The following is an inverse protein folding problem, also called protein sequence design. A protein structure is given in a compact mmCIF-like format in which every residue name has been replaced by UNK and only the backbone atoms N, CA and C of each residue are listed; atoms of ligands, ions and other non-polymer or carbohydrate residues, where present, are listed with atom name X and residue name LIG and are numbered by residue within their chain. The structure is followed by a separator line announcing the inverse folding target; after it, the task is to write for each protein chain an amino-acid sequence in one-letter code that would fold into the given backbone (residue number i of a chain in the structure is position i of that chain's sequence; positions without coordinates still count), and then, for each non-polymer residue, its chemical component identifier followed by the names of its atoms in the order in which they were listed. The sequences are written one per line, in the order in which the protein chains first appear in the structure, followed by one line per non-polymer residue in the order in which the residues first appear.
data_IF_515130596612
#
_entry.id   IF_515130596612
#
_cell.length_a   1.000
_cell.length_b   1.000
_cell.length_c   1.000
_cell.angle_alpha   90.00
_cell.angle_beta   90.00
_cell.angle_gamma   90.00
#
_symmetry.space_group_name_H-M   'P 1'
#
loop_
_entity.id
_entity.type
_entity.pdbx_description
1 polymer ?
#
# COMPACT_ATOMS: atom_id res chain seq x y z
N UNK A 1 18.58 1.59 1.90
CA UNK A 1 17.13 1.56 1.61
C UNK A 1 17.02 0.51 0.19
N UNK A 2 18.03 0.81 -0.93
CA UNK A 2 18.09 -0.18 -1.89
C UNK A 2 17.78 -1.98 -1.83
N UNK A 3 18.21 -1.90 -0.31
CA UNK A 3 18.94 -3.21 -0.32
C UNK A 3 17.36 -4.30 0.01
N UNK A 4 16.47 -3.50 0.97
CA UNK A 4 14.65 -3.70 1.67
C UNK A 4 14.03 -3.67 0.04
N UNK A 5 14.07 -2.83 -0.78
CA UNK A 5 12.93 -2.96 -2.19
C UNK A 5 13.46 -4.22 -3.18
N UNK A 6 14.60 -4.21 -3.25
CA UNK A 6 15.59 -5.68 -3.49
C UNK A 6 14.59 -6.65 -2.76
N UNK A 7 14.51 -7.31 -1.53
CA UNK A 7 13.95 -8.65 -0.97
C UNK A 7 12.61 -8.71 -1.08
N UNK A 8 11.86 -7.74 -1.62
CA UNK A 8 10.43 -7.69 -1.61
C UNK A 8 10.31 -8.19 -3.11
N UNK A 9 11.12 -8.15 -4.08
CA UNK A 9 10.81 -8.83 -5.75
C UNK A 9 11.16 -10.30 -5.82
N UNK A 10 11.98 -10.82 -4.80
CA UNK A 10 11.63 -12.31 -4.21
C UNK A 10 10.72 -12.94 -4.19
N UNK A 11 9.35 -12.14 -3.48
CA UNK A 11 8.39 -12.49 -2.66
C UNK A 11 7.45 -12.21 -3.23
N UNK A 12 7.25 -11.47 -4.19
CA UNK A 12 6.49 -10.94 -5.21
C UNK A 12 4.75 -11.75 -5.18
N UNK A 13 5.35 -13.16 -5.51
CA UNK A 13 4.40 -13.86 -5.71
C UNK A 13 2.98 -14.07 -4.50
N UNK A 14 3.96 -14.36 -3.53
CA UNK A 14 3.37 -14.60 -1.94
C UNK A 14 2.55 -13.23 -1.76
N UNK A 15 3.54 -12.02 -1.66
CA UNK A 15 2.94 -11.10 -1.42
C UNK A 15 1.69 -10.69 -1.99
N UNK A 16 1.19 -11.03 -3.45
CA UNK A 16 0.17 -10.70 -4.08
C UNK A 16 -0.65 -11.93 -3.67
N UNK A 17 -0.14 -13.10 -3.21
CA UNK A 17 -1.37 -14.17 -3.05
C UNK A 17 -1.91 -13.58 -2.15
N UNK A 18 -1.44 -13.39 -0.41
CA UNK A 18 -1.78 -12.97 0.94
C UNK A 18 -2.55 -12.10 1.18
N UNK A 19 -1.96 -10.76 0.59
CA UNK A 19 -2.05 -9.27 0.97
C UNK A 19 -3.44 -8.88 0.42
N UNK A 20 -4.16 -8.71 1.67
CA UNK A 20 -5.12 -7.83 1.53
C UNK A 20 -5.52 -6.95 0.29
N UNK A 21 -6.84 -7.33 -0.50
CA UNK A 21 -6.97 -6.03 -0.91
C UNK A 21 -7.76 -4.82 -0.68
N UNK A 22 -8.17 -4.08 -0.94
CA UNK A 22 -9.02 -2.55 -0.73
C UNK A 22 -10.48 -2.70 -0.94
N UNK A 23 -11.31 -2.17 0.15
CA UNK A 23 -12.91 -2.00 0.15
C UNK A 23 -13.04 -0.88 -1.20
N UNK A 24 -13.83 -1.41 -1.93
CA UNK A 24 -14.75 -0.60 -2.86
C UNK A 24 -15.04 0.97 -2.79
N UNK A 25 -15.07 0.84 -1.22
CA UNK A 25 -15.69 2.33 -0.38
C UNK A 25 -14.71 3.26 -0.42
N UNK A 26 -12.85 2.86 -0.20
CA UNK A 26 -11.98 3.60 -0.75
C UNK A 26 -12.01 4.74 -1.88
N UNK A 27 -11.78 3.78 -2.72
CA UNK A 27 -11.92 4.27 -4.20
C UNK A 27 -13.40 5.25 -4.79
N UNK A 28 -14.63 4.97 -4.08
CA UNK A 28 -15.37 5.68 -4.34
C UNK A 28 -15.38 6.80 -3.33
N UNK A 29 -14.94 6.72 -2.31
CA UNK A 29 -14.34 7.80 -1.44
C UNK A 29 -13.46 9.03 -1.98
N UNK A 30 -11.87 8.18 -2.68
CA UNK A 30 -11.66 9.52 -3.28
C UNK A 30 -12.10 9.95 -4.24
N UNK A 31 -12.86 9.72 -5.03
CA UNK A 31 -13.45 9.96 -6.58
C UNK A 31 -14.87 11.14 -5.99
N UNK A 32 -14.85 10.97 -4.97
CA UNK A 32 -16.26 11.94 -4.08
C UNK A 32 -15.66 13.04 -3.77
N UNK A 33 -14.35 12.77 -3.19
CA UNK A 33 -13.43 13.99 -2.44
C UNK A 33 -12.85 14.86 -3.17
N UNK A 34 -11.99 14.30 -4.40
CA UNK A 34 -11.81 14.61 -5.50
C UNK A 34 -12.54 15.55 -6.75
N UNK A 35 -13.87 14.93 -6.79
CA UNK A 35 -14.90 15.40 -7.57
C UNK A 35 -14.25 14.55 -8.77
N UNK A 36 -13.47 13.34 -8.99
CA UNK A 36 -13.00 13.19 -9.94
C UNK A 36 -13.89 12.59 -10.64
N UNK A 37 -13.85 12.70 -12.78
CA UNK A 37 -14.85 12.17 -13.89
C UNK A 37 -14.64 10.59 -13.36
N UNK A 38 -15.75 9.55 -13.97
CA UNK A 38 -16.16 8.51 -13.74
C UNK A 38 -15.36 7.29 -14.08
N UNK A 39 -14.77 8.01 -14.99
CA UNK A 39 -13.28 6.90 -15.32
C UNK A 39 -12.18 8.18 -15.95
N UNK A 40 -11.47 8.15 -14.30
CA UNK A 40 -10.29 8.97 -13.91
C UNK A 40 -8.98 8.66 -14.55
N UNK A 41 -8.03 9.24 -14.66
CA UNK A 41 -6.78 8.85 -15.61
C UNK A 41 -6.09 8.91 -13.88
N UNK A 42 -5.12 7.55 -13.69
CA UNK A 42 -4.63 7.50 -12.61
C UNK A 42 -3.60 7.16 -12.34
N UNK A 43 -2.07 7.23 -12.31
CA UNK A 43 -0.53 6.87 -12.16
C UNK A 43 -0.81 6.50 -10.27
N UNK A 44 -0.43 5.35 -10.65
CA UNK A 44 -0.35 4.38 -9.17
C UNK A 44 1.19 4.41 -8.75
N UNK A 45 1.87 5.01 -7.85
CA UNK A 45 3.15 5.35 -7.46
C UNK A 45 3.39 4.56 -6.65
N UNK A 46 4.75 3.17 -7.02
CA UNK A 46 5.02 2.35 -6.31
C UNK A 46 3.94 1.07 -6.39
N UNK A 47 3.46 0.72 -7.25
CA UNK A 47 2.25 0.22 -7.48
C UNK A 47 2.40 -1.38 -6.91
N UNK A 48 4.00 -1.65 -7.05
CA UNK A 48 4.32 -3.13 -6.53
C UNK A 48 3.68 -4.29 -7.52
N UNK A 49 2.66 -5.10 -7.03
CA UNK A 49 2.29 -6.32 -7.69
C UNK A 49 0.87 -5.97 -8.36
N UNK A 50 0.77 -4.29 -8.36
CA UNK A 50 -0.30 -3.93 -8.65
C UNK A 50 -1.78 -4.38 -8.25
N UNK A 51 -1.69 -4.73 -7.31
CA UNK A 51 -3.35 -4.92 -6.00
C UNK A 51 -4.08 -3.53 -6.17
N UNK A 52 -3.40 -2.12 -5.93
CA UNK A 52 -4.70 -1.52 -6.00
C UNK A 52 -5.03 -1.01 -7.14
N UNK A 53 -3.70 -1.28 -8.25
CA UNK A 53 -4.03 -0.65 -10.36
C UNK A 53 -4.98 -1.56 -10.50
N UNK A 54 -5.17 -2.71 -10.08
CA UNK A 54 -6.12 -4.16 -10.66
C UNK A 54 -7.51 -3.08 -10.30
N UNK A 55 -7.15 -3.33 -8.68
CA UNK A 55 -8.88 -2.40 -8.05
C UNK A 55 -9.14 -1.37 -8.96
N UNK A 56 -8.73 -0.40 -9.00
CA UNK A 56 -8.81 0.72 -9.93
C UNK A 56 -9.63 0.55 -11.48
N UNK A 57 -8.79 -0.11 -11.98
CA UNK A 57 -9.11 -0.82 -13.24
C UNK A 57 -9.97 -1.78 -13.51
N UNK A 58 -10.71 -2.06 -12.49
CA UNK A 58 -11.79 -3.31 -12.59
C UNK A 58 -12.98 -2.09 -12.44
N UNK A 59 -13.13 -1.08 -11.57
CA UNK A 59 -14.08 0.13 -11.53
C UNK A 59 -14.28 0.64 -12.87
N UNK A 60 -13.38 0.75 -13.82
CA UNK A 60 -13.20 1.45 -15.20
C UNK A 60 -11.83 2.46 -15.00
N UNK A 61 -11.25 2.62 -14.13
CA UNK A 61 -10.64 3.75 -14.16
C UNK A 61 -9.23 3.53 -14.88
N UNK A 62 -8.54 4.69 -15.88
CA UNK A 62 -7.57 4.43 -16.39
C UNK A 62 -6.03 4.33 -16.11
N UNK A 63 -5.51 3.11 -15.36
CA UNK A 63 -4.60 3.07 -14.33
C UNK A 63 -3.22 3.24 -15.39
N UNK A 64 -2.61 3.53 -14.87
CA UNK A 64 -0.85 3.57 -15.37
C UNK A 64 -0.27 3.29 -13.62
N UNK A 65 0.66 2.07 -13.82
CA UNK A 65 1.40 1.59 -13.27
C UNK A 65 2.63 2.02 -13.18
N UNK A 66 3.16 2.56 -12.00
CA UNK A 66 4.52 3.03 -12.08
C UNK A 66 5.36 2.12 -10.49
N UNK A 67 6.38 1.56 -10.80
CA UNK A 67 7.15 0.97 -10.16
C UNK A 67 8.56 0.28 -10.55
N UNK A 68 9.61 1.06 -9.40
CA UNK A 68 10.92 0.75 -10.17
C UNK A 68 11.34 -0.47 -9.93
N UNK A 69 10.96 -1.27 -9.81
CA UNK A 69 11.39 -3.24 -9.07
C UNK A 69 11.41 -4.16 -10.30
N UNK A 70 12.05 -3.95 -11.38
CA UNK A 70 11.90 -5.20 -12.56
C UNK A 70 11.04 -6.68 -11.84
N UNK A 71 11.10 -7.21 -10.85
CA UNK A 71 10.32 -8.42 -10.42
C UNK A 71 9.17 -8.27 -9.68
N UNK A 72 9.01 -7.15 -9.57
CA UNK A 72 7.63 -6.84 -9.26
C UNK A 72 6.67 -6.06 -10.31
N UNK A 73 7.13 -5.60 -11.50
CA UNK A 73 7.04 -5.45 -12.27
C UNK A 73 6.36 -6.97 -13.09
N UNK A 74 7.13 -7.67 -13.34
CA UNK A 74 6.54 -8.85 -13.68
C UNK A 74 5.59 -9.19 -13.24
N UNK A 75 5.77 -9.69 -11.89
CA UNK A 75 4.46 -10.42 -11.09
C UNK A 75 3.28 -9.23 -11.33
N UNK A 76 3.53 -8.35 -11.25
CA UNK A 76 2.08 -7.24 -11.64
C UNK A 76 1.70 -8.03 -13.34
N UNK A 77 2.99 -8.02 -14.38
CA UNK A 77 2.32 -8.17 -15.47
C UNK A 77 1.05 -9.86 -15.57
N UNK A 78 1.61 -10.58 -15.11
CA UNK A 78 1.15 -11.86 -14.44
C UNK A 78 -0.52 -11.31 -14.10
N UNK A 79 0.03 -10.96 -12.91
CA UNK A 79 -1.55 -10.49 -11.94
C UNK A 79 -2.41 -9.39 -13.50
N UNK A 80 -1.85 -9.01 -13.90
CA UNK A 80 -2.81 -8.38 -14.92
C UNK A 80 -3.41 -9.01 -15.88
N UNK A 81 -2.82 -9.53 -16.53
CA UNK A 81 -2.98 -10.59 -17.53
C UNK A 81 -4.04 -11.65 -17.32
N UNK A 82 -4.36 -11.82 -15.71
CA UNK A 82 -5.19 -12.94 -15.07
C UNK A 82 -6.53 -12.44 -14.63
N UNK A 83 -5.88 -11.09 -14.22
CA UNK A 83 -7.80 -9.96 -14.21
C UNK A 83 -8.57 -9.95 -14.69
N UNK A 84 -7.63 -10.00 -16.52
CA UNK A 84 -8.37 -9.14 -17.72
C UNK A 84 -8.57 -7.73 -17.62
N UNK A 85 -7.92 -7.12 -16.87
CA UNK A 85 -8.10 -5.55 -17.10
C UNK A 85 -6.82 -5.22 -17.56
N UNK A 86 -6.85 -3.64 -18.11
CA UNK A 86 -5.59 -3.21 -19.09
C UNK A 86 -4.99 -2.46 -17.88
N UNK A 87 -3.73 -2.28 -17.86
CA UNK A 87 -2.99 -1.33 -17.35
C UNK A 87 -1.80 -1.64 -18.06
N UNK A 88 -1.59 -0.07 -17.90
CA UNK A 88 -0.48 0.53 -18.78
C UNK A 88 0.84 0.59 -17.70
N UNK A 89 2.34 0.10 -17.69
CA UNK A 89 2.99 -0.38 -16.97
C UNK A 89 4.50 0.31 -17.07
N UNK A 90 4.84 1.04 -16.22
CA UNK A 90 5.98 1.65 -16.20
C UNK A 90 7.38 1.58 -15.11
N UNK A 91 8.71 1.16 -15.64
CA UNK A 91 9.65 0.84 -14.75
C UNK A 91 9.96 2.22 -14.31
N UNK A 92 9.70 3.03 -13.37
CA UNK A 92 9.72 4.32 -12.91
C UNK A 92 9.79 4.36 -11.08
N UNK A 93 10.92 5.50 -10.49
CA UNK A 93 10.75 5.63 -9.35
C UNK A 93 9.30 6.83 -9.33
N UNK A 94 8.93 7.16 -7.76
CA UNK A 94 8.44 8.32 -7.83
C UNK A 94 8.91 9.45 -8.27
N UNK A 95 9.77 9.47 -7.77
CA UNK A 95 10.82 11.25 -7.99
C UNK A 95 11.07 11.33 -9.75
N UNK A 96 11.13 10.34 -10.26
CA UNK A 96 11.16 10.79 -11.76
C UNK A 96 10.14 9.84 -12.84
N UNK A 97 8.96 10.03 -12.60
CA UNK A 97 7.73 9.21 -13.67
C UNK A 97 8.00 8.51 -14.90
N UNK A 98 8.71 9.56 -15.29
CA UNK A 98 8.40 9.82 -16.91
C UNK A 98 7.25 10.50 -17.83
N UNK A 99 5.83 10.40 -16.71
CA UNK A 99 4.70 10.65 -17.51
C UNK A 99 4.60 12.21 -17.56
N UNK A 100 3.73 13.02 -18.90
CA UNK A 100 3.79 14.26 -18.95
C UNK A 100 3.37 14.92 -18.21
N UNK A 101 3.40 16.34 -18.58
CA UNK A 101 2.80 17.08 -17.28
C UNK A 101 1.56 17.31 -17.53
N UNK A 102 0.57 17.61 -15.79
CA UNK A 102 -1.01 17.36 -16.21
C UNK A 102 -1.59 16.20 -16.93
N UNK A 103 -1.08 15.24 -16.94
CA UNK A 103 -1.31 14.12 -17.69
C UNK A 103 -2.82 13.15 -16.95
N UNK A 104 -2.33 13.23 -15.86
CA UNK A 104 -3.32 12.11 -14.68
C UNK A 104 -4.43 13.03 -14.06
N UNK A 105 -5.61 12.72 -13.90
CA UNK A 105 -6.62 12.65 -12.39
C UNK A 105 -6.39 12.95 -11.13
N UNK A 106 -5.46 11.57 -11.34
CA UNK A 106 -5.30 11.36 -9.77
C UNK A 106 -3.74 10.59 -9.59
N UNK A 107 -3.16 10.83 -8.64
CA UNK A 107 -1.91 9.81 -8.22
C UNK A 107 -2.44 9.27 -7.17
N UNK A 108 -2.09 7.83 -6.71
CA UNK A 108 -1.92 7.40 -5.46
C UNK A 108 -0.82 6.33 -5.14
N UNK A 109 -0.90 6.44 -4.07
CA UNK A 109 0.59 5.59 -3.63
C UNK A 109 -0.25 4.74 -2.17
N UNK A 110 -0.30 3.71 -2.87
CA UNK A 110 -0.89 2.46 -2.02
C UNK A 110 0.34 1.38 -1.05
N UNK A 111 0.36 1.78 0.60
CA UNK A 111 1.42 1.20 0.84
C UNK A 111 2.59 1.76 0.75
N UNK A 112 3.16 2.54 -0.33
CA UNK A 112 3.97 2.85 -0.71
C UNK A 112 4.93 4.44 -0.40
N UNK A 113 4.06 5.57 -0.26
CA UNK A 113 5.03 6.92 0.04
C UNK A 113 6.03 7.11 0.94
N UNK A 114 5.91 6.06 2.01
CA UNK A 114 7.19 6.44 2.89
C UNK A 114 8.34 5.38 2.63
N UNK A 115 8.24 4.97 1.07
CA UNK A 115 9.49 4.62 0.36
C UNK A 115 9.93 5.75 -0.53
N UNK A 116 9.41 6.83 -0.77
CA UNK A 116 9.62 8.23 -1.44
C UNK A 116 10.53 9.16 -0.92
N UNK A 117 11.70 10.01 -1.64
CA UNK A 117 12.46 10.98 -1.29
C UNK A 117 10.97 12.12 -1.42
N UNK A 118 10.77 12.33 -0.80
CA UNK A 118 9.71 13.26 -0.79
C UNK A 118 9.54 14.65 -1.12
N UNK A 119 11.05 15.09 -1.14
CA UNK A 119 11.56 16.27 -1.71
C UNK A 119 11.51 16.46 -2.82
N UNK A 120 11.86 15.11 -3.58
CA UNK A 120 12.02 15.04 -5.04
C UNK A 120 10.14 14.69 -5.52
N UNK A 121 9.63 13.32 -4.63
CA UNK A 121 8.28 13.01 -5.65
C UNK A 121 7.50 13.97 -5.35
N UNK A 122 7.36 14.78 -4.35
CA UNK A 122 6.06 15.46 -4.36
C UNK A 122 6.05 16.65 -5.47
N UNK A 123 7.10 17.52 -5.97
CA UNK A 123 6.54 18.03 -6.95
C UNK A 123 6.60 17.06 -8.14
N UNK A 124 7.16 15.93 -7.98
CA UNK A 124 6.92 15.08 -9.13
C UNK A 124 5.29 14.85 -9.67
N UNK A 125 4.72 14.36 -8.13
CA UNK A 125 3.43 14.40 -8.54
C UNK A 125 2.64 15.46 -8.63
N UNK A 126 2.67 17.07 -8.44
CA UNK A 126 2.57 18.13 -8.22
C UNK A 126 2.38 18.59 -10.19
N UNK A 127 3.66 17.91 -10.78
CA UNK A 127 3.69 18.16 -12.09
C UNK A 127 2.93 17.40 -13.16
N UNK A 128 2.59 15.93 -12.51
CA UNK A 128 2.30 14.98 -13.43
C UNK A 128 0.17 15.10 -13.27
N UNK A 129 -0.24 15.56 -12.15
CA UNK A 129 -1.27 15.84 -12.04
C UNK A 129 -1.96 16.78 -12.71
N UNK A 130 -3.04 17.25 -13.48
CA UNK A 130 -3.79 18.26 -13.83
C UNK A 130 -4.30 19.22 -13.14
N UNK A 131 -4.76 20.56 -13.30
CA UNK A 131 -5.28 21.30 -12.46
C UNK A 131 -6.60 20.69 -11.71
N UNK A 132 -6.88 20.79 -10.68
CA UNK A 132 -8.07 20.28 -10.22
C UNK A 132 -7.99 18.98 -9.64
N UNK A 133 -6.94 18.10 -9.83
CA UNK A 133 -7.11 16.34 -9.75
C UNK A 133 -6.70 17.08 -7.80
N UNK A 134 -6.14 15.67 -8.08
CA UNK A 134 -5.28 15.33 -6.76
C UNK A 134 -4.24 13.83 -6.06
N UNK A 135 -3.82 13.93 -4.99
CA UNK A 135 -3.75 12.56 -4.59
C UNK A 135 -3.55 11.82 -3.92
N UNK A 136 -3.94 10.60 -3.49
CA UNK A 136 -4.07 9.67 -2.30
C UNK A 136 -3.15 8.96 -1.94
N UNK A 137 -3.07 8.65 -0.51
CA UNK A 137 -2.18 8.16 0.17
C UNK A 137 -2.65 7.26 0.85
N UNK A 138 -2.57 6.17 1.27
CA UNK A 138 -3.51 5.08 1.75
C UNK A 138 -2.59 4.17 2.19
N UNK A 139 -3.10 3.06 3.72
CA UNK A 139 -2.58 2.08 4.06
C UNK A 139 -3.84 0.97 4.31
N UNK A 140 -3.79 0.01 4.69
CA UNK A 140 -3.99 -1.29 4.85
C UNK A 140 -3.47 -1.55 6.77
N UNK A 141 -4.09 -1.59 7.62
CA UNK A 141 -3.78 -1.03 9.56
C UNK A 141 -4.85 -2.43 9.50
N UNK A 142 -3.89 -3.50 10.25
CA UNK A 142 -4.63 -4.41 11.27
C UNK A 142 -5.55 -3.49 12.02
N UNK A 143 -6.31 -3.73 12.47
CA UNK A 143 -7.37 -3.66 14.19
C UNK A 143 -7.02 -4.43 14.82
N UNK A 144 -6.14 -4.23 15.62
CA UNK A 144 -5.71 -5.28 16.90
C UNK A 144 -6.37 -5.32 17.63
N UNK A 145 -7.15 -4.23 18.05
CA UNK A 145 -8.44 -3.36 19.51
C UNK A 145 -9.57 -4.06 18.77
N UNK A 146 -9.87 -4.96 17.78
CA UNK A 146 -11.45 -5.16 17.34
C UNK A 146 -10.97 -6.71 17.25
N UNK A 147 -9.66 -7.37 17.62
CA UNK A 147 -9.61 -8.97 16.99
C UNK A 147 -8.53 -9.44 18.60
N UNK A 148 -9.34 -9.83 19.26
CA UNK A 148 -8.71 -10.87 20.29
C UNK A 148 -7.83 -12.38 19.01
N UNK A 149 -8.21 -12.52 18.59
CA UNK A 149 -7.62 -13.43 17.48
C UNK A 149 -6.00 -12.45 16.94
N UNK A 150 -6.08 -10.91 16.64
CA UNK A 150 -4.43 -10.39 16.16
C UNK A 150 -4.14 -9.89 17.27
N UNK A 151 -4.78 -9.73 18.51
CA UNK A 151 -4.03 -9.52 19.77
C UNK A 151 -3.43 -10.50 20.30
N UNK A 152 -4.02 -11.52 19.97
CA UNK A 152 -2.95 -12.74 20.27
C UNK A 152 -2.13 -13.06 19.32
N UNK A 153 -1.94 -12.74 17.88
CA UNK A 153 -1.18 -13.28 17.10
C UNK A 153 0.06 -11.86 17.08
N UNK A 154 -0.49 -10.80 17.93
CA UNK A 154 0.83 -9.60 18.17
C UNK A 154 1.82 -10.26 19.52
N UNK A 155 1.21 -10.83 20.83
CA UNK A 155 1.72 -11.57 21.43
C UNK A 155 2.46 -11.96 21.46
N UNK A 156 2.01 -13.41 19.87
CA UNK A 156 2.30 -14.60 19.43
C UNK A 156 4.01 -13.64 18.61
N UNK A 157 4.06 -12.97 17.88
CA UNK A 157 5.44 -12.19 17.15
C UNK A 157 5.89 -11.29 18.47
N UNK A 158 5.47 -11.02 19.20
CA UNK A 158 6.89 -11.13 20.21
C UNK A 158 7.29 -11.54 21.08
N UNK A 159 7.09 -12.67 21.26
CA UNK A 159 7.41 -13.73 21.61
C UNK A 159 8.91 -14.52 20.87
N UNK A 160 8.39 -14.34 19.55
CA UNK A 160 9.41 -15.10 18.28
C UNK A 160 9.90 -14.09 18.11
N UNK A 161 9.76 -12.48 18.53
CA UNK A 161 10.69 -11.27 17.77
C UNK A 161 10.68 -10.30 18.50
N UNK A 162 11.20 -10.13 19.89
CA UNK A 162 10.67 -9.64 20.69
C UNK A 162 11.50 -8.23 20.40
N UNK A 163 10.60 -7.38 20.36
CA UNK A 163 10.92 -5.76 19.94
C UNK A 163 11.23 -5.66 18.57
N UNK A 164 11.07 -6.84 17.92
CA UNK A 164 11.16 -6.03 15.86
C UNK A 164 9.67 -5.77 15.30
N UNK A 165 8.38 -6.26 16.32
CA UNK A 165 7.32 -5.90 15.59
C UNK A 165 7.14 -4.47 16.22
N UNK A 166 7.47 -3.84 17.17
CA UNK A 166 7.52 -2.53 17.13
C UNK A 166 8.05 -1.19 16.26
N UNK A 167 9.42 -1.66 16.08
CA UNK A 167 10.43 -1.32 15.54
C UNK A 167 10.33 -1.33 13.91
N UNK A 168 9.42 -2.65 13.27
CA UNK A 168 9.45 -3.08 11.90
C UNK A 168 7.96 -3.65 11.44
N UNK A 169 7.23 -3.57 12.34
CA UNK A 169 5.88 -4.08 12.11
C UNK A 169 4.81 -2.99 11.57
N UNK A 170 5.16 -1.93 12.07
CA UNK A 170 4.97 -0.58 11.30
C UNK A 170 5.60 0.25 10.79
N UNK A 171 5.23 0.51 9.49
CA UNK A 171 6.00 1.35 9.03
C UNK A 171 6.38 2.73 9.38
N UNK A 172 7.66 3.07 10.08
CA UNK A 172 7.68 4.46 11.02
C UNK A 172 6.56 5.24 10.21
N UNK A 173 6.01 5.66 11.05
CA UNK A 173 5.12 7.28 11.27
C UNK A 173 4.37 7.79 10.19
N UNK A 174 3.90 6.87 10.08
CA UNK A 174 2.04 7.32 9.38
C UNK A 174 2.07 8.44 9.05
N UNK A 175 1.88 9.22 10.17
CA UNK A 175 1.28 10.55 10.75
C UNK A 175 1.57 11.85 10.05
N UNK A 176 2.77 11.36 9.86
CA UNK A 176 3.74 12.60 9.14
C UNK A 176 3.16 12.59 7.54
N UNK A 177 2.86 11.39 6.96
CA UNK A 177 2.19 11.68 5.71
C UNK A 177 1.82 12.58 5.10
N UNK A 178 0.32 13.47 5.93
CA UNK A 178 0.49 14.56 5.52
C UNK A 178 1.20 15.60 5.26
N UNK A 179 1.88 15.95 6.48
CA UNK A 179 2.45 17.01 6.38
C UNK A 179 3.88 16.62 5.02
N UNK A 180 4.19 15.36 4.93
CA UNK A 180 4.96 15.18 3.96
C UNK A 180 4.25 15.36 2.63
N UNK A 181 3.67 15.40 2.60
CA UNK A 181 2.44 15.58 1.28
C UNK A 181 2.38 17.29 1.22
N UNK A 182 1.92 18.10 2.42
CA UNK A 182 1.56 19.45 1.81
C UNK A 182 3.36 19.88 2.35
N UNK A 183 4.40 19.18 2.29
CA UNK A 183 6.14 20.19 1.84
C UNK A 183 5.61 20.72 0.76
N UNK A 184 6.12 22.08 0.61
CA UNK A 184 6.26 23.02 -0.09
C UNK A 184 5.00 23.78 -0.80
N UNK A 185 4.28 23.31 -0.17
CA UNK A 185 2.63 23.71 -0.92
C UNK A 185 1.89 23.30 -1.90
N UNK A 186 2.57 22.07 -2.97
CA UNK A 186 1.71 21.67 -3.89
C UNK A 186 0.52 21.10 -3.59
N UNK A 187 0.26 20.56 -2.48
CA UNK A 187 -1.02 19.91 -1.92
C UNK A 187 -1.99 20.49 -0.80
N UNK A 188 -3.07 21.06 -0.89
CA UNK A 188 -3.80 20.93 0.02
C UNK A 188 -4.51 19.70 0.70
N UNK A 189 -4.02 19.50 2.01
CA UNK A 189 -4.65 18.10 2.60
C UNK A 189 -5.18 18.13 3.68
N UNK A 190 -6.26 16.91 3.52
CA UNK A 190 -7.30 17.16 3.98
C UNK A 190 -6.80 16.14 5.64
N UNK A 191 -7.89 16.28 6.34
CA UNK A 191 -7.53 15.45 7.82
C UNK A 191 -7.45 13.87 7.38
N UNK A 192 -7.18 12.92 8.22
CA UNK A 192 -7.05 11.64 7.89
C UNK A 192 -8.59 10.67 7.90
N UNK A 193 -9.12 10.24 6.95
CA UNK A 193 -10.05 9.39 6.38
C UNK A 193 -10.20 7.94 7.23
N UNK A 194 -10.64 7.75 7.85
CA UNK A 194 -10.45 5.68 8.51
C UNK A 194 -11.53 5.26 7.79
N UNK A 195 -11.31 4.09 7.05
CA UNK A 195 -12.57 3.24 6.63
C UNK A 195 -12.05 1.64 6.88
N UNK A 196 -12.80 1.02 7.18
CA UNK A 196 -12.81 0.32 7.76
C UNK A 196 -13.34 -1.35 7.31
N UNK A 197 -12.56 -2.23 7.19
CA UNK A 197 -13.27 -3.02 6.23
C UNK A 197 -13.05 -4.66 7.04
N UNK A 198 -13.34 -5.87 6.87
CA UNK A 198 -12.85 -7.42 6.97
C UNK A 198 -12.54 -8.05 5.87
N UNK A 199 -11.44 -9.14 6.22
CA UNK A 199 -11.03 -9.80 5.48
C UNK A 199 -11.19 -11.81 6.07
N UNK A 200 -11.76 -12.32 5.56
CA UNK A 200 -11.98 -13.41 5.93
C UNK A 200 -10.62 -14.72 5.47
N UNK A 201 -10.35 -15.07 6.30
CA UNK A 201 -8.67 -16.30 5.65
C UNK A 201 -8.66 -17.61 6.50
N UNK A 202 -8.42 -18.26 5.16
CA UNK A 202 -7.94 -19.69 5.55
C UNK A 202 -7.24 -19.32 6.67
N UNK A 203 -6.90 -20.65 7.30
CA UNK A 203 -5.40 -20.86 8.11
C UNK A 203 -4.36 -20.94 7.36
N UNK A 204 -4.18 -21.18 6.11
CA UNK A 204 -2.88 -21.23 5.31
C UNK A 204 -3.26 -19.88 4.63
N UNK A 205 -3.87 -19.16 4.12
CA UNK A 205 -3.94 -18.08 3.62
C UNK A 205 -3.31 -17.05 4.85
N UNK A 206 -3.65 -17.08 5.71
CA UNK A 206 -3.34 -16.54 7.14
C UNK A 206 -1.73 -16.25 7.41
N UNK A 207 -1.61 -17.45 7.50
CA UNK A 207 0.18 -18.17 7.55
C UNK A 207 0.81 -17.71 6.30
N UNK A 208 0.31 -17.60 5.03
CA UNK A 208 1.21 -17.27 3.76
C UNK A 208 1.13 -15.70 4.61
N UNK A 209 0.26 -15.46 4.87
CA UNK A 209 0.13 -13.32 4.83
C UNK A 209 1.44 -13.05 6.05
N UNK A 210 1.46 -13.79 7.38
CA UNK A 210 2.16 -14.01 8.23
C UNK A 210 3.70 -13.79 7.84
N UNK A 211 4.11 -14.54 6.58
CA UNK A 211 5.55 -14.81 6.33
C UNK A 211 6.04 -14.23 4.79
N UNK A 212 4.38 -13.29 4.77
CA UNK A 212 5.09 -12.16 3.95
C UNK A 212 5.75 -11.02 4.27
N UNK A 213 5.70 -10.75 5.75
CA UNK A 213 6.52 -9.68 6.64
C UNK A 213 7.57 -10.27 6.58
N UNK A 214 8.56 -9.14 6.09
CA UNK A 214 9.86 -9.04 6.46
C UNK A 214 10.68 -9.20 7.49
N UNK A 215 10.37 -9.31 8.95
CA UNK A 215 10.34 -8.96 10.35
C UNK A 215 10.48 -11.00 10.36
N UNK A 216 9.21 -11.57 9.67
CA UNK A 216 9.24 -12.28 10.20
C UNK A 216 9.75 -13.99 9.82
N UNK A 217 10.37 -13.44 8.40
CA UNK A 217 10.70 -13.82 6.75
C UNK A 217 13.09 -13.94 7.42
N UNK A 218 12.90 -12.71 7.79
CA UNK A 218 14.44 -12.38 7.44
C UNK A 218 15.06 -12.14 9.61
N UNK A 219 13.90 -12.16 10.50
CA UNK A 219 14.11 -12.37 11.98
C UNK A 219 14.28 -13.61 12.38
N UNK A 220 13.61 -14.46 11.82
CA UNK A 220 13.83 -15.96 12.24
C UNK A 220 14.53 -16.85 11.40
N UNK A 221 15.05 -17.84 11.97
CA UNK A 221 15.73 -18.80 11.20
C UNK A 221 14.93 -19.96 11.02
N UNK A 222 15.59 -20.92 10.17
CA UNK A 222 14.50 -21.79 9.81
C UNK A 222 13.98 -22.92 10.62
N UNK A 223 14.66 -23.06 12.36
CA UNK A 223 13.95 -24.33 12.84
C UNK A 223 12.90 -22.77 13.77
N UNK A 224 12.81 -21.97 14.03
CA UNK A 224 12.03 -21.03 14.59
C UNK A 224 11.17 -20.32 13.73
N UNK A 225 11.73 -20.37 12.29
CA UNK A 225 10.53 -20.01 11.73
C UNK A 225 9.67 -22.00 11.67
N UNK A 226 9.82 -22.46 11.63
CA UNK A 226 8.66 -23.62 11.97
C UNK A 226 8.24 -23.90 13.12
N UNK A 227 8.64 -23.43 14.25
CA UNK A 227 7.94 -23.37 15.38
C UNK A 227 7.00 -22.30 15.18
N UNK A 228 7.50 -21.47 14.67
CA UNK A 228 5.78 -19.93 14.59
C UNK A 228 5.15 -20.25 13.86
N UNK A 229 5.26 -20.76 13.24
CA UNK A 229 4.33 -22.28 12.18
C UNK A 229 3.45 -22.49 12.64
N UNK A 230 4.01 -23.33 13.45
CA UNK A 230 3.05 -24.47 14.22
C UNK A 230 2.58 -23.97 15.37
N UNK A 231 2.65 -22.94 16.29
CA UNK A 231 2.26 -22.00 17.44
C UNK A 231 1.06 -21.26 16.30
N UNK A 232 1.41 -20.46 15.12
CA UNK A 232 0.68 -20.00 14.59
C UNK A 232 -0.74 -20.66 14.45
N UNK A 233 -0.49 -22.02 13.70
CA UNK A 233 -1.38 -22.84 13.70
C UNK A 233 -2.70 -22.75 14.54
N UNK A 234 -2.14 -23.46 15.46
CA UNK A 234 -3.05 -23.86 16.68
C UNK A 234 -3.64 -22.32 17.15
N UNK A 235 -2.82 -21.37 17.26
CA UNK A 235 -3.55 -19.90 17.40
C UNK A 235 -4.64 -19.59 16.30
N UNK A 236 -4.72 -19.71 15.33
CA UNK A 236 -5.69 -19.80 13.89
C UNK A 236 -7.08 -20.52 14.24
N UNK A 237 -6.49 -22.23 14.91
CA UNK A 237 -7.82 -23.48 15.32
C UNK A 237 -8.30 -22.85 16.17
N UNK A 238 -7.54 -21.79 17.48
CA UNK A 238 -8.46 -21.38 18.97
C UNK A 238 -9.18 -20.49 18.23
N UNK A 239 -9.02 -19.47 17.24
CA UNK A 239 -9.78 -18.30 16.57
C UNK A 239 -10.60 -18.52 15.83
N UNK A 240 -10.85 -19.58 14.99
CA UNK A 240 -11.40 -20.11 13.44
C UNK A 240 -12.90 -20.09 13.88
N UNK A 241 -13.82 -19.56 12.87
CA UNK A 241 -15.12 -20.15 13.02
C UNK A 241 -15.57 -20.49 11.66
N UNK A 242 -16.15 -21.43 11.35
CA UNK A 242 -16.53 -21.93 9.94
C UNK A 242 -15.37 -22.35 9.17
N UNK A 243 -13.94 -22.37 9.34
CA UNK A 243 -12.24 -22.88 8.78
C UNK A 243 -12.09 -21.59 8.84
N UNK A 244 -12.46 -20.50 9.27
CA UNK A 244 -11.92 -19.21 8.82
C UNK A 244 -11.67 -17.88 9.81
N UNK A 245 -10.51 -17.65 10.35
CA UNK A 245 -9.92 -16.40 10.88
C UNK A 245 -10.75 -14.78 10.44
N UNK A 246 -11.73 -14.49 11.19
CA UNK A 246 -11.93 -13.10 10.37
C UNK A 246 -10.74 -11.73 10.82
N UNK A 247 -10.05 -11.17 10.06
CA UNK A 247 -9.16 -10.13 9.98
C UNK A 247 -9.39 -8.93 9.95
N UNK A 248 -9.86 -7.98 10.71
CA UNK A 248 -10.51 -6.77 10.63
C UNK A 248 -9.30 -5.56 10.32
N UNK A 249 -9.44 -4.76 9.74
CA UNK A 249 -8.47 -3.87 8.79
C UNK A 249 -9.23 -2.74 9.65
N UNK A 250 -8.21 -1.95 9.20
CA UNK A 250 -8.81 0.12 8.69
C UNK A 250 -7.61 0.81 7.69
N UNK A 251 -8.56 0.81 6.49
CA UNK A 251 -7.45 2.13 5.56
C UNK A 251 -7.44 3.57 6.27
N UNK A 252 -6.39 3.47 6.67
CA UNK A 252 -5.90 4.89 6.58
C UNK A 252 -5.55 5.79 4.98
N UNK A 253 -6.86 7.09 4.18
CA UNK A 253 -6.09 7.41 3.44
C UNK A 253 -6.46 9.40 3.94
N UNK A 254 -5.09 9.77 3.36
CA UNK A 254 -5.16 11.07 3.11
C UNK A 254 -5.29 11.72 1.72
N UNK A 255 -6.03 12.16 1.65
CA UNK A 255 -6.39 12.88 0.36
C UNK A 255 -5.68 14.45 0.06
N UNK A 256 -4.59 14.68 -0.65
CA UNK A 256 -4.05 16.41 -1.39
C UNK A 256 -5.00 16.78 -2.40
N UNK A 257 -5.24 17.71 -2.40
CA UNK A 257 -5.68 18.55 -3.53
C UNK A 257 -4.37 19.22 -3.93
N UNK A 258 -4.26 19.43 -5.20
CA UNK A 258 -3.74 20.10 -6.11
C UNK A 258 -3.68 21.59 -6.05
N UNK A 259 -2.75 22.22 -5.40
CA UNK A 259 -2.73 23.47 -5.33
C UNK A 259 -2.67 24.56 -6.75
N UNK A 260 -3.47 25.50 -7.32
CA UNK A 260 -2.67 25.79 -8.64
C UNK A 260 -1.55 26.84 -8.74
N UNK A 261 -0.68 27.00 -7.49
CA UNK A 261 0.03 28.00 -7.33
C UNK A 261 1.99 27.07 -7.05
N UNK A 262 2.38 27.12 -7.80
CA UNK A 262 3.56 26.82 -8.04
C UNK A 262 4.37 27.77 -6.24
N UNK A 263 5.25 26.71 -5.40
CA UNK A 263 5.30 27.29 -4.00
C UNK A 263 6.23 28.35 -4.18
N UNK A 264 5.96 29.18 -3.16
CA UNK A 264 6.25 30.55 -3.15
C UNK A 264 8.16 30.39 -2.24
N UNK A 265 8.71 30.05 -3.01
CA UNK A 265 10.11 29.60 -2.13
C UNK A 265 11.38 29.65 -3.48
N UNK A 266 12.61 29.72 -3.55
CA UNK A 266 13.73 29.08 -4.60
C UNK A 266 13.89 27.72 -4.35
N UNK A 267 13.45 27.10 -5.57
CA UNK A 267 13.69 25.64 -5.54
C UNK A 267 15.28 25.38 -4.88
N UNK A 268 15.52 23.89 -4.54
CA UNK A 268 16.60 23.85 -3.68
C UNK A 268 17.40 23.61 -4.29
N UNK A 269 18.62 23.54 -4.80
CA UNK A 269 19.57 23.26 -5.91
C UNK A 269 19.98 22.14 -5.79
#
# INVERSE_FOLDING_TARGET
MAERAHSFGQWAADYDRYRPGYPDELFATIQQRLGLPKAPRVADLGAGTGRASIAMARLGWHVTAVEPTAPMLEAMRAAVSDSGTDIATIEASAEATGLPDASVDLVTAAQAFHWFDETRAVPELARIIRSGGGAALFWNVRDEERSTFLAAYADLLERHLPGEVLERGVPADRSDAPDKLATGGWFDVDDRIELQHQVDMTPDDFVGLAFTSSYVRGGLDEANQQRFRDELRTLIDQHATDGQVSVPYHVDLWIGRRTGLPPQGPMPA
#
